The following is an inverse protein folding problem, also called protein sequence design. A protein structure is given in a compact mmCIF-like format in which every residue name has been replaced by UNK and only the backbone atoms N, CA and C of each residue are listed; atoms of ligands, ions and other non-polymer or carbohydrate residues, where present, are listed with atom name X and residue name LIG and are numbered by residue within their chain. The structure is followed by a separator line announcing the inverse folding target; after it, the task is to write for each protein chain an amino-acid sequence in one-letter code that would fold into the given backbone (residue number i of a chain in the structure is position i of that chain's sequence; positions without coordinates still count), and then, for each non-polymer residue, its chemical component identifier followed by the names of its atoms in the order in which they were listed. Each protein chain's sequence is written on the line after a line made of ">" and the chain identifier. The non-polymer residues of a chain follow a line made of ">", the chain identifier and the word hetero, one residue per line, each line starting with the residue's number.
data_IF_196123562072
#
_entry.id   IF_196123562072
#
_cell.length_a   1.000
_cell.length_b   1.000
_cell.length_c   1.000
_cell.angle_alpha   90.00
_cell.angle_beta   90.00
_cell.angle_gamma   90.00
#
_symmetry.space_group_name_H-M   'P 1'
#
loop_
_entity.id
_entity.type
_entity.pdbx_description
1 polymer ?
#
# COMPACT_ATOMS: atom_id res chain seq x y z
N UNK A 1 65.24 -48.92 -34.63
CA UNK A 1 65.13 -48.31 -32.88
C UNK A 1 65.02 -46.83 -32.56
N UNK A 2 63.59 -46.17 -32.81
CA UNK A 2 63.00 -44.87 -32.62
C UNK A 2 62.31 -44.86 -31.97
N UNK A 3 62.38 -43.76 -31.04
CA UNK A 3 61.68 -43.25 -29.77
C UNK A 3 60.62 -42.28 -30.11
N UNK A 4 59.95 -42.64 -29.35
CA UNK A 4 58.76 -41.83 -29.40
C UNK A 4 58.49 -40.36 -28.40
N UNK A 5 57.72 -39.05 -29.14
CA UNK A 5 57.51 -38.12 -28.37
C UNK A 5 56.74 -38.57 -27.23
N UNK A 6 56.70 -37.97 -26.18
CA UNK A 6 55.36 -38.53 -25.11
C UNK A 6 54.85 -36.86 -24.84
N UNK A 7 53.32 -36.91 -25.59
CA UNK A 7 52.32 -35.83 -25.04
C UNK A 7 52.18 -35.45 -23.56
N UNK A 8 52.58 -33.96 -23.41
CA UNK A 8 52.08 -33.77 -22.22
C UNK A 8 51.59 -32.34 -22.16
N UNK A 9 50.22 -32.33 -23.09
CA UNK A 9 49.96 -30.85 -22.74
C UNK A 9 48.38 -31.14 -22.56
N UNK A 10 47.53 -31.56 -21.92
CA UNK A 10 46.42 -31.91 -21.49
C UNK A 10 45.88 -30.77 -20.00
N UNK A 11 47.00 -30.70 -19.01
CA UNK A 11 46.34 -30.25 -17.70
C UNK A 11 46.07 -28.70 -17.53
N UNK A 12 47.08 -27.69 -18.76
CA UNK A 12 46.82 -26.50 -18.61
C UNK A 12 45.89 -25.78 -18.87
N UNK A 13 45.47 -26.57 -20.24
CA UNK A 13 44.09 -25.70 -20.83
C UNK A 13 42.43 -26.15 -20.11
N UNK A 14 42.42 -26.83 -19.59
CA UNK A 14 41.27 -27.68 -18.27
C UNK A 14 41.30 -26.38 -17.05
N UNK A 15 42.21 -25.94 -16.36
CA UNK A 15 42.58 -25.62 -15.02
C UNK A 15 42.33 -23.84 -15.92
N UNK A 16 42.76 -23.57 -16.74
CA UNK A 16 42.44 -22.71 -17.61
C UNK A 16 41.11 -22.11 -18.02
N UNK A 17 40.24 -22.68 -18.54
CA UNK A 17 38.81 -23.00 -18.74
C UNK A 17 37.99 -22.80 -17.26
N UNK A 18 38.22 -23.41 -16.32
CA UNK A 18 37.98 -23.08 -15.01
C UNK A 18 37.65 -22.09 -14.15
N UNK A 19 38.81 -21.21 -14.65
CA UNK A 19 39.02 -20.36 -13.81
C UNK A 19 38.66 -19.06 -14.43
N UNK A 20 38.85 -19.08 -15.84
CA UNK A 20 37.36 -18.20 -16.42
C UNK A 20 36.22 -18.02 -16.60
N UNK A 21 35.54 -19.44 -16.30
CA UNK A 21 34.19 -19.27 -15.86
C UNK A 21 33.76 -19.27 -14.44
N UNK A 22 34.63 -19.45 -13.62
CA UNK A 22 34.77 -18.90 -12.16
C UNK A 22 34.84 -17.05 -11.95
N UNK A 23 35.56 -16.49 -12.90
CA UNK A 23 35.78 -15.04 -12.83
C UNK A 23 34.42 -14.48 -13.50
N UNK A 24 34.04 -15.26 -14.78
CA UNK A 24 32.83 -14.54 -15.37
C UNK A 24 31.45 -14.86 -14.17
N UNK A 25 31.28 -15.53 -13.66
CA UNK A 25 30.22 -15.98 -12.81
C UNK A 25 30.40 -15.03 -11.73
N UNK A 26 31.49 -14.62 -11.18
CA UNK A 26 31.52 -13.42 -9.97
C UNK A 26 31.30 -12.47 -10.49
N UNK A 27 31.45 -11.80 -11.57
CA UNK A 27 31.44 -10.92 -12.37
C UNK A 27 29.57 -10.74 -12.84
N UNK A 28 29.60 -11.79 -13.30
CA UNK A 28 27.54 -11.94 -13.16
C UNK A 28 27.01 -11.84 -12.07
N UNK A 29 27.85 -12.40 -11.03
CA UNK A 29 26.90 -12.26 -9.50
C UNK A 29 27.09 -11.09 -8.66
N UNK A 30 28.46 -10.15 -9.63
CA UNK A 30 28.36 -8.73 -9.08
C UNK A 30 27.85 -7.69 -9.91
N UNK A 31 27.20 -7.55 -10.62
CA UNK A 31 26.28 -6.92 -11.41
C UNK A 31 25.02 -7.16 -11.02
N UNK A 32 24.74 -7.05 -10.04
CA UNK A 32 23.44 -6.27 -9.19
C UNK A 32 23.10 -4.76 -9.77
N UNK A 33 22.51 -4.78 -10.21
CA UNK A 33 22.05 -3.34 -10.63
C UNK A 33 22.22 -2.54 -9.32
N UNK A 34 22.78 -1.57 -9.43
CA UNK A 34 23.14 -0.81 -8.31
C UNK A 34 21.78 0.23 -8.27
N UNK A 35 20.85 0.08 -7.67
CA UNK A 35 19.62 1.15 -7.93
C UNK A 35 20.35 2.05 -7.09
N UNK A 36 20.01 3.30 -7.96
CA UNK A 36 20.14 4.90 -6.82
C UNK A 36 19.34 4.41 -5.11
N UNK A 37 19.87 5.09 -4.47
CA UNK A 37 19.52 4.63 -3.24
C UNK A 37 17.88 4.71 -3.07
N UNK A 38 17.39 5.90 -3.32
CA UNK A 38 15.86 6.13 -3.23
C UNK A 38 15.04 5.46 -4.41
N UNK A 39 15.25 4.20 -5.51
CA UNK A 39 15.00 3.89 -5.99
C UNK A 39 15.15 2.47 -5.04
N UNK A 40 15.74 1.71 -4.13
CA UNK A 40 16.15 0.77 -3.24
C UNK A 40 15.11 0.87 -1.94
N UNK A 41 15.06 2.02 -1.55
CA UNK A 41 14.40 2.90 -0.45
C UNK A 41 13.04 2.22 -1.04
N UNK A 42 12.26 2.79 -2.05
CA UNK A 42 10.55 2.10 -2.51
C UNK A 42 10.47 0.72 -2.87
N UNK A 43 11.56 0.25 -3.29
CA UNK A 43 11.60 -1.27 -3.70
C UNK A 43 11.05 -1.97 -1.86
N UNK A 44 11.86 -1.27 -0.83
CA UNK A 44 11.92 -2.19 0.28
C UNK A 44 10.23 -1.39 0.98
N UNK A 45 9.86 -0.62 0.69
CA UNK A 45 8.66 0.11 1.08
C UNK A 45 7.44 -0.75 0.45
N UNK A 46 8.02 -1.06 -0.88
CA UNK A 46 6.69 -1.71 -1.62
C UNK A 46 6.62 -3.55 -0.92
N UNK A 47 7.80 -3.95 -0.42
CA UNK A 47 7.89 -4.96 -0.26
C UNK A 47 7.46 -5.44 0.86
N UNK A 48 7.67 -4.26 2.01
CA UNK A 48 7.03 -4.34 3.22
C UNK A 48 5.28 -3.94 3.14
N UNK A 49 4.44 -2.94 2.52
CA UNK A 49 3.40 -2.84 2.09
C UNK A 49 2.94 -4.51 2.17
N UNK A 50 3.55 -5.23 1.02
CA UNK A 50 2.59 -6.67 0.61
C UNK A 50 3.22 -7.28 1.55
N UNK A 51 4.17 -7.27 2.52
CA UNK A 51 4.30 -8.81 3.45
C UNK A 51 3.20 -8.30 4.55
N UNK A 52 2.93 -6.94 4.81
CA UNK A 52 2.47 -6.59 5.90
C UNK A 52 0.93 -6.63 5.52
N UNK A 53 -0.05 -6.24 4.28
CA UNK A 53 -0.91 -7.11 3.77
C UNK A 53 -1.45 -8.05 3.46
N UNK A 54 -0.21 -8.80 3.66
CA UNK A 54 -0.48 -10.56 3.92
C UNK A 54 -0.73 -11.24 5.24
N UNK A 55 0.37 -10.65 5.92
CA UNK A 55 0.53 -11.03 7.27
C UNK A 55 -0.30 -10.30 8.37
N UNK A 56 -0.22 -9.55 8.06
CA UNK A 56 -0.35 -8.48 9.24
C UNK A 56 1.06 -7.74 9.73
N UNK A 57 0.65 -6.46 10.03
CA UNK A 57 1.99 -5.51 10.79
C UNK A 57 3.02 -6.14 11.87
N UNK A 58 1.91 -6.83 12.85
CA UNK A 58 1.86 -7.46 14.22
C UNK A 58 3.35 -8.61 13.79
N UNK A 59 3.14 -9.34 12.93
CA UNK A 59 3.60 -10.62 12.56
C UNK A 59 4.61 -9.99 11.41
N UNK A 60 4.94 -9.23 10.84
CA UNK A 60 6.07 -8.49 9.80
C UNK A 60 7.38 -8.09 10.70
N UNK A 61 8.30 -8.99 10.32
CA UNK A 61 9.90 -8.36 10.45
C UNK A 61 10.51 -7.66 9.48
N UNK A 62 11.86 -6.78 9.65
CA UNK A 62 12.40 -6.14 8.78
C UNK A 62 13.53 -7.44 8.21
N UNK A 63 13.41 -8.69 8.82
CA UNK A 63 13.70 -9.97 7.85
C UNK A 63 13.11 -10.03 6.89
N UNK A 64 11.82 -9.92 7.14
CA UNK A 64 10.54 -10.33 6.28
C UNK A 64 11.07 -9.52 5.49
N UNK A 65 10.79 -8.23 5.57
CA UNK A 65 10.95 -7.11 4.55
C UNK A 65 11.91 -7.51 3.66
N UNK A 66 12.89 -7.93 4.29
CA UNK A 66 14.74 -8.36 3.33
C UNK A 66 14.26 -9.03 2.70
N UNK A 67 14.05 -10.28 3.01
CA UNK A 67 13.53 -11.53 1.84
C UNK A 67 12.51 -10.84 1.11
N UNK A 68 11.71 -10.02 1.44
CA UNK A 68 10.73 -9.68 0.10
C UNK A 68 10.87 -8.86 -0.84
N UNK A 69 11.98 -8.10 -0.49
CA UNK A 69 12.83 -6.80 -1.41
C UNK A 69 14.08 -7.36 -2.09
N UNK A 70 14.05 -9.04 -1.59
CA UNK A 70 16.00 -9.45 -2.09
C UNK A 70 16.44 -8.74 -2.30
N UNK A 71 16.47 -8.13 -0.31
CA UNK A 71 18.09 -7.60 -0.07
C UNK A 71 18.05 -8.08 0.76
N UNK A 72 20.06 -7.22 1.55
CA UNK A 72 20.44 -8.19 2.95
C UNK A 72 19.56 -7.43 4.06
N UNK A 73 19.48 -7.82 5.42
CA UNK A 73 18.91 -7.39 6.45
C UNK A 73 19.62 -5.66 6.72
N UNK A 74 21.21 -5.69 6.18
CA UNK A 74 21.78 -5.00 6.29
C UNK A 74 21.49 -3.64 5.45
N UNK A 75 21.54 -4.30 4.18
CA UNK A 75 20.97 -2.86 3.46
C UNK A 75 19.39 -2.63 3.83
N UNK A 76 18.46 -3.23 4.54
CA UNK A 76 17.26 -2.72 5.08
C UNK A 76 17.44 -1.53 5.73
N UNK A 77 18.70 -2.12 7.10
CA UNK A 77 18.56 -1.26 8.00
C UNK A 77 19.64 -0.24 7.80
N UNK A 78 20.39 -0.35 6.89
CA UNK A 78 20.94 1.36 6.54
C UNK A 78 20.20 2.11 6.22
N UNK A 79 18.92 1.66 5.23
CA UNK A 79 17.78 3.17 4.43
C UNK A 79 16.74 3.10 5.89
N UNK A 80 16.21 2.06 6.57
CA UNK A 80 15.54 2.17 7.97
C UNK A 80 16.61 1.78 9.34
N UNK A 81 16.06 2.89 10.16
CA UNK A 81 16.16 2.45 11.76
C UNK A 81 15.52 1.22 12.30
N UNK A 82 14.00 0.99 11.49
CA UNK A 82 13.57 -0.05 12.22
C UNK A 82 11.51 0.07 11.61
N UNK A 83 10.88 -0.81 11.87
CA UNK A 83 9.83 -1.24 11.32
C UNK A 83 9.23 -0.19 11.15
N UNK A 84 8.80 0.90 12.49
CA UNK A 84 8.25 2.21 12.04
C UNK A 84 8.56 2.87 11.21
N UNK A 85 9.78 3.18 10.67
CA UNK A 85 9.83 4.21 10.18
C UNK A 85 9.44 3.83 8.91
N UNK A 86 9.81 2.53 8.30
CA UNK A 86 8.75 1.90 6.64
C UNK A 86 7.62 1.66 6.80
N UNK A 87 7.01 1.81 7.91
CA UNK A 87 5.33 2.05 7.84
C UNK A 87 5.50 3.21 7.63
N UNK A 88 5.56 4.13 8.21
CA UNK A 88 5.34 5.57 8.14
C UNK A 88 4.93 5.46 6.62
N UNK A 89 6.58 5.18 5.80
CA UNK A 89 6.33 5.70 4.35
C UNK A 89 5.22 4.53 3.39
N UNK A 90 4.94 3.37 4.26
CA UNK A 90 4.08 2.77 3.25
C UNK A 90 2.23 3.53 3.74
N UNK A 91 2.35 4.10 4.92
CA UNK A 91 1.23 4.94 5.05
C UNK A 91 1.25 5.87 3.87
N UNK A 92 2.24 6.49 4.08
CA UNK A 92 2.39 7.67 3.05
C UNK A 92 1.98 7.42 1.43
N UNK A 93 2.56 6.37 0.89
CA UNK A 93 2.74 5.64 -0.12
C UNK A 93 1.09 5.32 -0.42
N UNK A 94 0.56 4.84 0.59
CA UNK A 94 -1.09 4.17 0.76
C UNK A 94 -1.78 6.00 0.40
N UNK A 95 -1.55 7.22 0.66
CA UNK A 95 -2.40 7.92 0.42
C UNK A 95 -1.94 7.98 -1.06
N UNK A 96 -1.06 8.26 -1.30
CA UNK A 96 -0.57 8.73 -3.04
C UNK A 96 -0.88 7.80 -3.77
N UNK A 97 -1.23 6.38 -3.69
CA UNK A 97 -1.83 5.45 -4.69
C UNK A 97 -2.52 5.02 -4.28
N UNK A 98 -2.96 4.60 -3.33
CA UNK A 98 -4.25 4.37 -3.33
C UNK A 98 -5.87 5.55 -2.97
N UNK A 99 -5.39 6.22 -2.46
CA UNK A 99 -6.67 7.30 -1.72
C UNK A 99 -6.62 8.85 -2.29
N UNK A 100 -5.64 9.22 -3.30
CA UNK A 100 -5.60 10.46 -3.97
C UNK A 100 -6.44 9.73 -5.32
N UNK A 101 -6.20 8.92 -6.00
CA UNK A 101 -6.55 8.83 -6.63
C UNK A 101 -8.27 8.38 -6.76
N UNK A 102 -8.80 7.39 -6.02
CA UNK A 102 -10.11 7.57 -5.58
C UNK A 102 -11.14 8.95 -5.46
N UNK A 103 -10.20 9.74 -4.87
CA UNK A 103 -10.60 11.35 -4.35
C UNK A 103 -10.83 12.20 -5.76
N UNK A 104 -9.47 12.05 -6.74
CA UNK A 104 -9.40 12.67 -8.00
C UNK A 104 -10.83 12.08 -8.72
N UNK A 105 -11.05 10.91 -8.39
CA UNK A 105 -11.79 10.05 -9.86
C UNK A 105 -13.44 10.83 -9.22
N UNK A 106 -13.66 10.55 -7.92
CA UNK A 106 -14.77 11.66 -7.00
C UNK A 106 -15.31 12.48 -8.02
N UNK A 107 -14.02 13.70 -7.72
CA UNK A 107 -14.27 14.89 -7.83
C UNK A 107 -14.27 15.04 -9.56
N UNK A 108 -13.98 14.11 -10.62
CA UNK A 108 -14.27 14.08 -12.00
C UNK A 108 -15.75 13.75 -12.06
N UNK A 109 -16.67 13.23 -11.37
CA UNK A 109 -17.68 12.85 -11.47
C UNK A 109 -18.61 14.13 -11.65
N UNK A 110 -19.71 14.41 -12.21
CA UNK A 110 -20.48 15.28 -12.98
C UNK A 110 -20.97 15.90 -11.28
N UNK A 111 -21.67 15.56 -10.45
CA UNK A 111 -22.22 16.42 -9.63
C UNK A 111 -21.61 15.80 -7.98
N UNK A 112 -22.24 16.50 -6.91
CA UNK A 112 -21.86 15.75 -5.62
C UNK A 112 -22.19 14.57 -5.23
N UNK A 113 -23.38 14.27 -5.57
CA UNK A 113 -24.26 13.30 -5.02
C UNK A 113 -23.42 12.11 -5.76
N UNK A 114 -23.22 12.13 -7.38
CA UNK A 114 -22.25 10.96 -8.10
C UNK A 114 -20.80 10.62 -7.09
N UNK A 115 -20.17 11.97 -6.85
CA UNK A 115 -19.09 12.18 -6.02
C UNK A 115 -19.22 11.04 -4.94
N UNK A 116 -19.85 11.45 -3.93
CA UNK A 116 -20.12 10.63 -2.83
C UNK A 116 -20.13 9.02 -3.20
N UNK A 117 -21.00 8.46 -4.18
CA UNK A 117 -21.27 7.14 -4.70
C UNK A 117 -19.81 6.71 -5.28
N UNK A 118 -19.28 7.68 -6.27
CA UNK A 118 -17.64 6.97 -6.77
C UNK A 118 -16.53 7.05 -5.34
N UNK A 119 -17.05 7.79 -4.54
CA UNK A 119 -16.05 7.37 -3.43
C UNK A 119 -16.15 5.90 -2.77
N UNK A 120 -17.63 6.19 -2.74
CA UNK A 120 -18.03 4.26 -1.70
C UNK A 120 -17.35 3.34 -2.41
N UNK A 121 -17.50 3.97 -3.94
CA UNK A 121 -17.60 2.07 -4.93
C UNK A 121 -15.99 2.15 -5.24
N UNK A 122 -15.21 3.48 -4.97
CA UNK A 122 -13.54 2.92 -5.43
C UNK A 122 -13.22 2.25 -3.56
N UNK A 123 -13.53 2.72 -2.66
CA UNK A 123 -13.33 2.54 -1.41
C UNK A 123 -13.76 1.07 -1.08
N UNK A 124 -14.56 0.71 -1.34
CA UNK A 124 -15.25 -0.66 -1.16
C UNK A 124 -15.35 -1.53 -2.68
N UNK A 125 -14.45 -1.42 -3.21
CA UNK A 125 -14.07 -2.48 -4.62
C UNK A 125 -13.83 -3.49 -4.52
N UNK A 126 -14.33 -4.60 -4.56
CA UNK A 126 -14.60 -6.10 -4.16
C UNK A 126 -12.69 -6.63 -5.41
N UNK A 127 -11.93 -5.91 -4.55
CA UNK A 127 -10.05 -6.33 -5.47
C UNK A 127 -9.04 -6.38 -4.08
N UNK A 128 -8.23 -7.26 -5.01
CA UNK A 128 -7.45 -7.84 -3.49
C UNK A 128 -6.39 -6.37 -3.21
N UNK A 129 -6.12 -5.40 -4.50
CA UNK A 129 -5.73 -3.55 -3.52
C UNK A 129 -6.81 -3.64 -2.63
N UNK A 130 -8.32 -3.44 -2.82
CA UNK A 130 -9.27 -2.62 -1.65
C UNK A 130 -9.32 -3.39 -0.65
N UNK A 131 -8.62 -5.02 -0.57
CA UNK A 131 -8.61 -5.61 0.62
C UNK A 131 -7.13 -5.66 1.43
N UNK A 132 -6.18 -4.86 0.46
CA UNK A 132 -4.69 -4.78 1.50
C UNK A 132 -4.59 -3.51 1.99
N UNK A 133 -5.61 -2.39 1.37
CA UNK A 133 -5.51 -1.16 1.73
C UNK A 133 -6.38 -1.11 3.30
N UNK A 134 -7.04 -1.88 3.19
CA UNK A 134 -8.10 -1.79 4.70
C UNK A 134 -7.50 -2.84 5.10
N UNK A 135 -6.97 -3.60 5.38
CA UNK A 135 -6.08 -4.52 6.60
C UNK A 135 -4.84 -3.73 6.78
N UNK A 136 -4.18 -3.39 6.24
CA UNK A 136 -2.83 -1.72 6.18
C UNK A 136 -3.47 -1.03 7.36
N UNK A 137 -4.87 -0.38 7.01
CA UNK A 137 -5.13 0.52 7.75
C UNK A 137 -6.28 -0.06 9.14
N UNK A 138 -6.70 -0.90 9.20
CA UNK A 138 -7.02 -1.65 10.25
C UNK A 138 -5.68 -1.68 11.43
N UNK A 139 -4.37 -2.34 10.57
CA UNK A 139 -3.30 -2.48 11.79
C UNK A 139 -2.84 -1.09 12.45
N UNK A 140 -2.57 -0.40 11.26
CA UNK A 140 -3.02 1.29 11.68
C UNK A 140 -3.73 1.80 12.70
N UNK A 141 -4.90 1.40 12.62
CA UNK A 141 -5.66 2.22 13.84
C UNK A 141 -5.48 1.75 15.20
N UNK A 142 -4.69 0.25 14.88
CA UNK A 142 -4.60 -0.51 16.07
C UNK A 142 -3.10 0.16 16.77
N UNK A 143 -2.62 0.49 15.99
CA UNK A 143 -1.07 0.99 16.43
C UNK A 143 -1.21 2.81 16.99
N UNK A 144 -2.57 3.28 16.23
CA UNK A 144 -2.59 4.61 17.12
C UNK A 144 -3.19 4.68 18.28
N UNK A 145 -4.57 3.77 18.79
CA UNK A 145 -4.85 3.80 20.02
C UNK A 145 -3.46 3.52 21.55
N UNK A 146 -2.34 3.01 20.79
CA UNK A 146 -1.39 2.98 21.89
C UNK A 146 -0.01 3.70 21.86
N UNK A 147 0.44 4.44 20.49
CA UNK A 147 1.59 5.26 19.89
C UNK A 147 1.11 6.50 19.64
N UNK A 148 1.14 7.50 20.38
CA UNK A 148 0.94 8.69 20.08
C UNK A 148 1.64 9.69 18.49
N UNK A 149 2.85 9.18 17.70
CA UNK A 149 3.37 9.10 16.99
C UNK A 149 2.39 8.93 15.86
N UNK A 150 1.59 7.54 15.59
CA UNK A 150 0.92 7.08 14.94
C UNK A 150 -0.84 7.81 15.11
N UNK A 151 -1.10 7.93 16.22
CA UNK A 151 -1.95 8.84 16.89
C UNK A 151 -2.50 10.44 15.95
N UNK A 152 -0.92 10.92 16.13
CA UNK A 152 -1.15 12.36 15.45
C UNK A 152 -1.05 12.23 14.10
N UNK A 153 -0.12 11.11 13.26
CA UNK A 153 -0.53 10.92 11.88
C UNK A 153 -1.70 10.45 11.41
N UNK A 154 -2.27 9.83 12.21
CA UNK A 154 -3.56 9.27 11.76
C UNK A 154 -4.26 10.40 12.09
N UNK A 155 -4.79 11.30 12.32
CA UNK A 155 -4.98 12.60 12.81
C UNK A 155 -4.90 13.75 12.12
N UNK A 156 -4.15 13.44 11.00
CA UNK A 156 -3.81 14.40 10.01
C UNK A 156 -4.48 13.65 8.72
N UNK A 157 -4.40 12.35 8.80
CA UNK A 157 -4.94 11.51 7.52
C UNK A 157 -6.40 11.61 7.76
N UNK A 158 -7.63 11.76 8.80
CA UNK A 158 -8.53 11.39 9.04
C UNK A 158 -9.37 13.07 8.83
N UNK A 159 -8.03 13.90 9.22
CA UNK A 159 -8.41 15.65 9.00
C UNK A 159 -8.36 15.76 7.43
N UNK A 160 -7.40 15.26 6.62
CA UNK A 160 -7.60 15.14 5.04
C UNK A 160 -8.99 14.78 4.62
N UNK A 161 -9.61 13.43 5.15
CA UNK A 161 -10.44 12.60 5.02
C UNK A 161 -12.07 13.46 4.92
N UNK A 162 -12.08 14.09 6.29
CA UNK A 162 -13.12 15.13 6.43
C UNK A 162 -13.10 16.26 5.76
N UNK A 163 -11.98 17.18 4.82
CA UNK A 163 -11.94 17.84 4.15
C UNK A 163 -12.16 17.71 3.16
N UNK A 164 -12.18 16.57 2.29
CA UNK A 164 -12.32 16.42 1.51
C UNK A 164 -13.52 15.91 0.72
N UNK A 165 -14.66 15.05 2.18
CA UNK A 165 -15.65 14.60 2.21
C UNK A 165 -16.43 15.88 2.43
N UNK A 166 -16.20 17.01 2.88
CA UNK A 166 -16.93 18.27 2.83
C UNK A 166 -17.18 18.82 1.56
N UNK A 167 -15.90 19.13 0.85
CA UNK A 167 -15.50 19.61 -0.52
C UNK A 167 -16.80 18.67 -1.06
N UNK A 168 -17.15 17.64 -1.15
CA UNK A 168 -17.73 17.32 -1.81
C UNK A 168 -19.01 17.18 -1.73
N UNK A 169 -19.48 17.51 -0.36
CA UNK A 169 -21.05 17.82 0.18
C UNK A 169 -21.27 19.27 -0.33
N UNK A 170 -19.89 19.85 -0.42
CA UNK A 170 -19.95 21.61 -0.18
C UNK A 170 -20.66 21.95 -2.05
N UNK A 171 -19.62 21.01 -2.87
CA UNK A 171 -20.32 20.66 -4.30
C UNK A 171 -21.85 20.54 -4.57
N UNK A 172 -22.43 19.29 -3.62
CA UNK A 172 -23.56 18.97 -4.02
C UNK A 172 -24.62 19.53 -3.71
N UNK A 173 -24.43 20.60 -2.67
CA UNK A 173 -25.27 21.93 -2.37
C UNK A 173 -25.27 22.64 -3.23
N UNK A 174 -23.80 23.18 -4.13
CA UNK A 174 -23.89 24.21 -4.70
C UNK A 174 -24.62 23.89 -6.15
N UNK A 175 -24.75 22.53 -6.53
CA UNK A 175 -25.19 21.91 -7.71
C UNK A 175 -26.43 21.49 -7.66
N UNK A 176 -26.84 21.78 -6.72
CA UNK A 176 -28.81 21.27 -6.15
C UNK A 176 -28.84 19.54 -6.20
N UNK A 177 -28.02 18.79 -5.98
CA UNK A 177 -28.18 16.86 -5.98
C UNK A 177 -27.69 17.08 -4.34
N UNK A 178 -27.36 17.70 -3.68
CA UNK A 178 -27.66 17.70 -2.15
C UNK A 178 -28.20 18.24 -1.17
N UNK A 179 -29.47 18.56 -0.16
CA UNK A 179 -29.88 19.11 0.76
C UNK A 179 -28.94 18.58 1.93
N UNK A 180 -28.34 19.68 2.59
CA UNK A 180 -28.38 19.54 4.21
C UNK A 180 -28.29 20.56 5.07
N UNK A 181 -29.07 20.74 6.26
CA UNK A 181 -28.74 21.99 7.11
C UNK A 181 -27.52 22.66 7.66
N UNK A 182 -26.71 21.40 7.92
CA UNK A 182 -25.36 21.48 8.65
C UNK A 182 -24.10 20.55 7.93
N UNK A 183 -23.34 21.29 6.79
CA UNK A 183 -22.54 20.74 6.43
C UNK A 183 -21.55 20.03 7.20
N UNK A 184 -21.38 20.35 8.41
CA UNK A 184 -20.27 19.23 9.73
C UNK A 184 -20.95 18.47 10.08
N UNK A 185 -22.30 18.90 10.59
CA UNK A 185 -23.27 17.44 10.80
C UNK A 185 -23.27 16.10 9.85
N UNK A 186 -23.42 16.87 8.07
CA UNK A 186 -23.54 15.31 7.34
C UNK A 186 -22.47 14.77 7.13
N UNK A 187 -21.58 15.27 7.21
CA UNK A 187 -20.00 14.85 7.04
C UNK A 187 -19.49 13.78 8.10
N UNK A 188 -19.81 14.24 9.16
CA UNK A 188 -19.32 13.08 10.37
C UNK A 188 -20.67 12.00 10.87
N UNK A 189 -22.28 11.97 10.06
CA UNK A 189 -22.79 11.13 9.84
C UNK A 189 -22.09 10.40 8.70
N UNK A 190 -21.95 10.73 7.78
CA UNK A 190 -21.78 10.08 6.29
C UNK A 190 -20.11 9.19 6.73
N UNK A 191 -19.31 9.91 7.64
CA UNK A 191 -17.87 9.37 7.91
C UNK A 191 -18.17 8.11 8.95
N UNK A 192 -19.00 8.34 9.89
CA UNK A 192 -19.55 7.58 10.87
C UNK A 192 -20.01 6.53 10.30
N UNK A 193 -21.23 6.37 9.52
CA UNK A 193 -21.53 5.04 8.77
C UNK A 193 -20.71 4.30 7.55
N UNK A 194 -19.58 5.10 7.25
CA UNK A 194 -18.56 4.86 6.30
C UNK A 194 -17.75 3.99 7.12
N UNK A 195 -17.17 5.29 8.32
CA UNK A 195 -16.17 3.96 8.73
C UNK A 195 -16.89 3.02 9.33
N UNK A 196 -18.25 2.69 9.75
CA UNK A 196 -18.37 1.58 10.52
C UNK A 196 -18.87 0.36 9.88
N UNK A 197 -18.94 0.63 8.08
CA UNK A 197 -19.01 -0.47 7.31
C UNK A 197 -17.69 -1.05 6.36
N UNK A 198 -17.33 0.39 6.03
CA UNK A 198 -15.95 0.09 4.99
C UNK A 198 -14.89 -1.08 5.81
N UNK A 199 -14.33 -1.09 6.69
CA UNK A 199 -13.14 -1.75 6.93
C UNK A 199 -13.99 -3.33 7.51
N UNK A 200 -14.70 -3.40 7.96
CA UNK A 200 -15.40 -4.21 8.20
C UNK A 200 -15.67 -5.27 6.96
N UNK A 201 -16.09 -4.26 5.65
CA UNK A 201 -16.49 -5.77 4.55
C UNK A 201 -15.36 -6.60 3.98
N UNK A 202 -13.98 -6.15 4.88
CA UNK A 202 -12.81 -6.76 4.41
C UNK A 202 -12.42 -7.48 5.61
N UNK A 203 -12.94 -7.92 6.82
CA UNK A 203 -12.63 -8.77 8.32
C UNK A 203 -13.34 -9.92 7.82
N UNK A 204 -12.69 -11.08 7.86
CA UNK A 204 -13.29 -12.12 7.78
C UNK A 204 -14.29 -12.49 8.81
N UNK A 205 -15.53 -13.26 8.77
CA UNK A 205 -16.88 -13.55 9.60
C UNK A 205 -17.19 -12.43 10.04
N UNK A 206 -16.92 -10.80 9.61
CA UNK A 206 -18.00 -9.50 9.66
C UNK A 206 -19.42 -10.15 9.24
N UNK A 207 -19.96 -10.81 8.52
CA UNK A 207 -21.06 -11.24 7.91
C UNK A 207 -21.42 -9.68 7.03
N UNK A 208 -20.69 -8.56 6.79
CA UNK A 208 -20.64 -7.62 5.41
C UNK A 208 -19.95 -7.88 4.85
N UNK A 209 -19.81 -8.25 3.19
CA UNK A 209 -19.06 -7.99 1.88
C UNK A 209 -18.99 -6.78 1.29
N UNK A 210 -18.15 -6.52 0.66
CA UNK A 210 -17.72 -5.06 -0.30
C UNK A 210 -19.09 -4.70 -0.82
N UNK A 211 -19.75 -5.65 -1.56
CA UNK A 211 -20.68 -5.28 -2.52
C UNK A 211 -22.36 -5.05 -1.44
N UNK A 212 -22.21 -5.87 -0.32
CA UNK A 212 -23.35 -5.23 0.85
C UNK A 212 -23.28 -3.80 1.15
N UNK A 213 -21.65 -3.88 1.95
CA UNK A 213 -21.62 -2.53 2.58
C UNK A 213 -21.56 -1.23 1.75
N UNK A 214 -21.43 -1.70 0.20
CA UNK A 214 -21.55 -0.20 -0.99
C UNK A 214 -22.99 -0.11 -1.27
N UNK A 215 -23.99 -1.41 -0.98
CA UNK A 215 -25.11 -1.14 -1.53
C UNK A 215 -25.83 -0.36 -0.44
N UNK A 216 -25.61 -0.23 1.12
CA UNK A 216 -26.19 -0.36 1.97
C UNK A 216 -25.33 1.34 1.90
N UNK A 217 -24.54 2.08 1.71
CA UNK A 217 -23.91 3.06 1.66
C UNK A 217 -24.26 4.16 0.64
N UNK A 218 -24.74 3.50 -0.51
CA UNK A 218 -25.15 4.50 -1.57
C UNK A 218 -26.94 4.56 -1.04
N UNK A 219 -27.57 3.53 -0.74
CA UNK A 219 -28.87 3.94 -0.08
C UNK A 219 -28.89 4.96 0.98
N UNK A 220 -28.02 5.36 1.78
CA UNK A 220 -27.43 6.09 2.92
C UNK A 220 -27.75 7.42 2.16
N UNK A 221 -26.56 7.49 1.26
CA UNK A 221 -26.47 8.36 -0.64
C UNK A 221 -27.62 9.07 -0.63
N UNK A 222 -28.65 7.81 -1.17
CA UNK A 222 -29.95 7.92 -1.95
C UNK A 222 -30.90 9.19 -0.79
N UNK A 223 -31.00 8.45 0.40
CA UNK A 223 -31.80 9.45 1.69
C UNK A 223 -31.33 10.60 1.91
N UNK A 224 -30.46 11.11 1.08
CA UNK A 224 -30.17 12.49 1.41
C UNK A 224 -30.88 13.80 0.34
N UNK A 225 -32.09 14.57 0.77
CA UNK A 225 -32.20 15.46 0.39
C UNK A 225 -31.98 15.92 -0.98
N UNK A 226 -32.51 16.21 -2.15
CA UNK A 226 -31.90 17.18 -3.36
C UNK A 226 -32.75 18.25 -3.03
#
# INVERSE_FOLDING_TARGET
>A
MVAEPRQLDGGARTARATRAAGVTRARQASERIRHPTEVRRALIVEAARSVIADRGLFATTMRDIAAASEVSLGTVTYHFRGIAEILAEVLDGEMDAFYAPLVAAAFAQPDGRAALRALIDGFLASSPRARQHWVLWLDFWALSAHDGEYARRQAVFYQRWQQDVAAIFRRGLADGTLRVEAIGEAVAEFMAVFDGMAPKAYLPGAGIRPAGARSRLHRYVDRIPQ
#
